data_IF_362197430450
#
_entry.id   IF_362197430450
#
_cell.length_a   1.000
_cell.length_b   1.000
_cell.length_c   1.000
_cell.angle_alpha   90.00
_cell.angle_beta   90.00
_cell.angle_gamma   90.00
#
_symmetry.space_group_name_H-M   'P 1'
#
loop_
_entity.id
_entity.type
_entity.pdbx_description
1 polymer ?
#
# COMPACT_ATOMS: atom_id res chain seq x y z
N UNK A 1 -10.64 -18.33 -8.32
CA UNK A 1 -10.32 -17.67 -9.34
C UNK A 1 -11.52 -17.55 -9.92
N UNK A 2 -12.50 -15.80 -10.03
CA UNK A 2 -13.47 -16.30 -10.65
C UNK A 2 -12.70 -14.77 -11.50
N UNK A 3 -13.04 -15.13 -12.99
CA UNK A 3 -13.10 -14.35 -14.17
C UNK A 3 -13.56 -12.59 -13.82
N UNK A 4 -12.88 -11.74 -13.77
CA UNK A 4 -13.74 -10.40 -14.09
C UNK A 4 -13.97 -9.83 -15.17
N UNK A 5 -14.36 -8.75 -15.44
CA UNK A 5 -14.98 -8.59 -16.68
C UNK A 5 -13.93 -7.98 -17.64
N UNK A 6 -13.86 -8.24 -18.60
CA UNK A 6 -12.80 -7.34 -19.76
C UNK A 6 -13.26 -5.75 -19.82
N UNK A 7 -12.51 -4.89 -19.56
CA UNK A 7 -12.64 -4.00 -20.35
C UNK A 7 -12.09 -3.12 -21.48
N UNK A 8 -12.93 -2.83 -22.43
CA UNK A 8 -12.92 -1.81 -23.66
C UNK A 8 -12.60 -0.59 -23.17
N UNK A 9 -11.18 -0.35 -23.66
CA UNK A 9 -10.74 0.90 -23.44
C UNK A 9 -10.28 1.88 -24.60
N UNK A 10 -11.49 2.05 -25.50
CA UNK A 10 -11.48 2.98 -26.76
C UNK A 10 -12.94 3.95 -26.36
N UNK A 11 -12.43 5.02 -25.38
CA UNK A 11 -12.80 6.05 -25.75
C UNK A 11 -12.97 6.97 -25.12
N UNK A 12 -11.56 8.20 -25.29
CA UNK A 12 -11.86 9.30 -24.78
C UNK A 12 -11.09 10.52 -25.13
N UNK A 13 -12.08 11.06 -26.28
CA UNK A 13 -11.96 12.22 -27.28
C UNK A 13 -11.62 13.15 -26.75
N UNK A 14 -11.05 14.07 -26.92
CA UNK A 14 -10.09 15.43 -26.63
C UNK A 14 -11.66 16.37 -26.45
N UNK A 15 -11.28 17.34 -25.26
CA UNK A 15 -11.98 18.76 -25.01
C UNK A 15 -11.00 19.96 -24.89
N UNK A 16 -10.22 20.39 -25.70
CA UNK A 16 -9.67 21.68 -25.49
C UNK A 16 -10.83 22.51 -25.33
N UNK A 17 -9.82 23.76 -23.85
CA UNK A 17 -10.41 24.73 -23.70
C UNK A 17 -9.27 25.68 -23.79
N UNK A 18 -9.28 26.74 -24.10
CA UNK A 18 -7.89 27.52 -24.16
C UNK A 18 -8.21 29.09 -23.91
N UNK A 19 -8.36 29.30 -22.56
CA UNK A 19 -8.43 31.32 -22.16
C UNK A 19 -7.56 31.06 -21.30
N UNK A 20 -6.37 31.99 -21.77
CA UNK A 20 -5.32 33.03 -21.52
C UNK A 20 -5.55 33.56 -20.16
N UNK A 21 -4.81 33.67 -19.48
CA UNK A 21 -4.27 34.24 -18.44
C UNK A 21 -2.84 34.66 -17.49
N UNK A 22 -2.39 35.54 -18.45
CA UNK A 22 -0.26 35.75 -18.23
C UNK A 22 -0.41 36.94 -16.38
N UNK A 23 0.30 35.80 -15.87
CA UNK A 23 0.68 36.49 -14.50
C UNK A 23 2.07 36.78 -13.87
N UNK A 24 2.87 37.21 -14.30
CA UNK A 24 4.68 37.62 -13.80
C UNK A 24 4.70 37.87 -12.52
N UNK A 25 5.06 37.19 -11.69
CA UNK A 25 5.46 38.15 -10.62
C UNK A 25 6.91 37.52 -10.14
N UNK A 26 8.05 38.60 -10.15
CA UNK A 26 9.04 38.55 -10.15
C UNK A 26 9.50 39.22 -8.55
N UNK A 27 10.56 38.60 -7.32
CA UNK A 27 10.34 39.43 -6.46
C UNK A 27 11.38 41.03 -6.44
N UNK A 28 10.49 41.42 -4.70
CA UNK A 28 11.09 42.58 -4.86
C UNK A 28 12.52 43.27 -3.84
N UNK A 29 13.08 44.11 -4.43
CA UNK A 29 14.35 43.85 -3.23
C UNK A 29 14.74 45.45 -3.40
N UNK A 30 15.17 46.37 -2.35
CA UNK A 30 15.83 47.49 -2.28
C UNK A 30 14.64 48.17 -0.82
N UNK A 31 15.24 48.93 -0.29
CA UNK A 31 16.35 50.30 -0.06
C UNK A 31 17.02 49.65 1.51
N UNK A 32 18.10 50.72 2.18
CA UNK A 32 18.76 51.67 1.61
C UNK A 32 20.30 51.57 2.20
N UNK A 33 20.68 51.97 3.01
CA UNK A 33 21.96 53.23 3.38
C UNK A 33 21.99 53.30 4.90
N UNK A 34 23.08 53.77 5.74
CA UNK A 34 23.77 54.63 6.46
C UNK A 34 25.36 53.30 6.62
N UNK A 35 26.65 53.93 6.32
CA UNK A 35 27.07 55.65 6.22
C UNK A 35 28.38 55.67 7.64
N UNK A 36 29.12 55.31 8.08
CA UNK A 36 30.73 56.19 8.30
C UNK A 36 30.75 55.67 9.94
N UNK A 37 31.70 55.43 10.18
CA UNK A 37 32.87 55.34 11.66
C UNK A 37 33.83 54.88 11.77
N UNK A 38 34.76 55.22 11.96
CA UNK A 38 36.26 54.85 12.46
C UNK A 38 36.47 55.13 13.22
N UNK A 39 37.46 54.08 14.06
CA UNK A 39 38.52 54.40 14.90
C UNK A 39 38.74 52.90 15.57
N UNK A 40 39.48 52.54 16.22
CA UNK A 40 39.89 51.08 16.75
C UNK A 40 40.92 51.41 18.22
N UNK A 41 40.66 50.10 19.06
CA UNK A 41 41.33 49.80 19.96
C UNK A 41 41.56 48.50 20.79
N UNK A 42 42.85 48.38 20.79
CA UNK A 42 43.07 46.79 21.25
C UNK A 42 42.72 46.33 23.19
N UNK A 43 41.70 45.32 22.82
CA UNK A 43 41.33 44.79 23.97
C UNK A 43 41.86 42.79 23.76
N UNK A 44 42.29 42.61 25.18
CA UNK A 44 42.98 41.35 25.36
C UNK A 44 41.87 40.51 25.02
N UNK A 45 42.33 39.43 24.53
CA UNK A 45 41.25 37.67 24.21
C UNK A 45 41.21 37.31 26.27
N UNK A 46 40.09 37.12 26.81
CA UNK A 46 39.79 36.42 28.13
C UNK A 46 39.18 34.94 27.39
N UNK A 47 39.84 33.84 28.19
CA UNK A 47 39.13 33.05 27.84
C UNK A 47 37.95 32.55 28.67
N UNK A 48 36.32 32.63 27.68
CA UNK A 48 35.53 32.22 28.62
C UNK A 48 35.17 30.74 28.96
N UNK A 49 35.58 29.85 30.01
CA UNK A 49 35.42 28.97 30.47
C UNK A 49 33.75 28.83 31.11
N UNK A 50 33.10 28.40 29.89
CA UNK A 50 31.77 27.83 29.94
C UNK A 50 31.17 26.95 31.23
N UNK A 51 30.64 26.81 31.57
CA UNK A 51 30.63 26.01 32.96
C UNK A 51 29.89 24.81 32.49
N UNK A 52 30.70 23.67 32.51
CA UNK A 52 29.71 22.43 31.93
C UNK A 52 28.45 22.19 33.08
N UNK A 53 27.54 22.50 32.41
CA UNK A 53 26.26 21.80 33.01
C UNK A 53 25.93 20.50 32.33
N UNK A 54 26.10 19.24 33.05
CA UNK A 54 25.69 18.04 32.81
C UNK A 54 24.47 18.15 32.33
N UNK A 55 23.74 17.98 31.62
CA UNK A 55 22.17 17.69 30.94
C UNK A 55 22.36 16.44 31.34
N UNK A 56 21.90 16.11 32.44
CA UNK A 56 21.51 14.16 32.57
C UNK A 56 20.25 14.00 31.53
N UNK A 57 20.87 12.77 30.33
CA UNK A 57 20.31 12.24 29.32
C UNK A 57 19.28 12.38 29.70
N UNK A 58 18.06 12.16 29.01
CA UNK A 58 16.72 11.30 29.27
C UNK A 58 17.55 10.13 28.42
N UNK A 59 16.86 8.76 29.05
CA UNK A 59 17.25 7.67 28.02
C UNK A 59 16.66 7.65 26.54
N UNK A 60 17.44 7.77 25.39
CA UNK A 60 17.04 7.96 24.20
C UNK A 60 16.34 6.63 24.16
N UNK A 61 14.97 6.92 23.12
CA UNK A 61 14.09 5.65 23.31
C UNK A 61 14.36 5.39 22.02
N UNK A 62 14.59 4.16 21.37
CA UNK A 62 14.77 3.51 20.44
C UNK A 62 14.22 4.33 19.21
N UNK A 63 14.60 4.12 17.90
CA UNK A 63 13.65 4.89 16.90
C UNK A 63 12.78 3.79 16.39
N UNK A 64 11.30 4.37 15.99
CA UNK A 64 10.67 2.79 15.71
C UNK A 64 10.82 1.83 14.75
N UNK A 65 11.42 2.71 13.75
CA UNK A 65 12.21 1.61 12.59
C UNK A 65 13.33 0.97 12.76
N UNK A 66 14.13 0.70 13.82
CA UNK A 66 15.14 -0.46 14.65
C UNK A 66 13.75 -0.80 15.42
N UNK A 67 12.94 -0.91 15.91
CA UNK A 67 12.47 -1.87 17.03
C UNK A 67 11.11 -2.42 15.84
N UNK A 68 10.96 -2.25 14.62
CA UNK A 68 9.82 -3.02 13.68
C UNK A 68 10.13 -3.32 12.78
N UNK A 69 11.01 -2.68 11.78
CA UNK A 69 11.65 -2.89 10.46
C UNK A 69 12.65 -3.65 10.77
N UNK A 70 12.73 -4.94 9.69
CA UNK A 70 13.52 -5.79 9.75
C UNK A 70 14.14 -6.50 8.63
N UNK A 71 15.12 -7.00 8.33
CA UNK A 71 15.56 -7.74 6.88
C UNK A 71 14.76 -9.22 6.49
N UNK A 72 14.13 -8.88 5.69
CA UNK A 72 13.09 -9.68 5.07
C UNK A 72 13.44 -10.99 5.30
N UNK A 73 14.53 -11.93 5.55
CA UNK A 73 15.26 -12.91 5.89
C UNK A 73 14.43 -13.34 7.23
N UNK A 74 14.14 -12.19 7.67
CA UNK A 74 13.78 -12.56 9.22
C UNK A 74 12.56 -12.66 9.36
N UNK A 75 11.95 -12.26 8.32
CA UNK A 75 10.05 -12.27 8.31
C UNK A 75 9.97 -14.13 8.34
N UNK A 76 8.85 -14.24 9.08
CA UNK A 76 8.48 -15.40 9.51
C UNK A 76 7.50 -15.54 8.49
N UNK A 77 6.70 -16.78 7.71
CA UNK A 77 5.44 -16.94 7.30
C UNK A 77 4.45 -16.74 8.29
N UNK A 78 3.03 -16.03 7.60
CA UNK A 78 2.07 -15.75 8.46
C UNK A 78 1.13 -17.53 8.77
N UNK A 79 0.56 -17.40 10.00
CA UNK A 79 -0.13 -18.60 10.84
C UNK A 79 -1.66 -18.33 10.40
N UNK A 80 -1.95 -17.22 9.92
CA UNK A 80 -3.35 -17.11 9.25
C UNK A 80 -3.64 -18.25 8.20
N UNK A 81 -4.81 -18.94 8.46
CA UNK A 81 -5.26 -20.15 7.59
C UNK A 81 -6.25 -19.82 6.06
N UNK A 82 -6.80 -18.94 6.46
CA UNK A 82 -7.80 -18.62 5.90
C UNK A 82 -7.54 -17.51 4.24
N UNK A 83 -7.03 -16.35 4.84
CA UNK A 83 -6.34 -14.80 4.05
C UNK A 83 -5.17 -14.40 4.94
N UNK A 84 -4.01 -14.32 4.32
CA UNK A 84 -3.02 -13.27 4.76
C UNK A 84 -3.28 -11.95 3.67
N UNK A 85 -2.59 -11.01 4.29
CA UNK A 85 -2.62 -9.73 3.39
C UNK A 85 -0.67 -9.38 3.39
N UNK A 86 -0.02 -8.96 2.21
CA UNK A 86 1.04 -8.13 2.37
C UNK A 86 0.79 -6.81 1.44
N UNK A 87 1.10 -5.51 2.23
CA UNK A 87 0.96 -4.49 1.39
C UNK A 87 2.52 -3.82 1.23
N UNK A 88 2.71 -4.18 -0.21
CA UNK A 88 4.02 -3.04 -0.16
C UNK A 88 3.70 -1.95 -0.79
N UNK A 89 4.31 -0.75 -0.58
CA UNK A 89 4.16 0.56 -0.83
C UNK A 89 5.83 0.73 -1.41
N UNK A 90 5.70 1.37 -2.46
CA UNK A 90 6.53 2.35 -2.88
C UNK A 90 6.70 3.40 -1.93
N UNK A 91 7.84 3.46 -1.50
CA UNK A 91 8.47 4.42 -0.48
C UNK A 91 8.34 6.10 -1.01
N UNK A 92 8.74 6.51 -2.20
CA UNK A 92 9.73 7.26 -2.72
C UNK A 92 9.04 8.38 -2.43
N UNK A 93 9.46 9.84 -2.46
CA UNK A 93 8.78 11.11 -2.34
C UNK A 93 7.24 11.36 -3.54
N UNK A 94 7.25 11.35 -4.42
CA UNK A 94 6.31 10.80 -5.27
C UNK A 94 5.04 10.12 -4.55
N UNK A 95 4.98 9.02 -3.78
CA UNK A 95 4.24 8.54 -3.07
C UNK A 95 3.54 8.51 -1.85
N UNK A 96 4.10 9.66 -1.15
CA UNK A 96 4.32 10.33 0.02
C UNK A 96 2.81 10.70 0.27
N UNK A 97 1.86 10.51 -0.13
CA UNK A 97 0.36 11.32 0.34
C UNK A 97 -0.69 9.81 -0.24
N UNK A 98 0.44 8.25 -1.07
CA UNK A 98 -0.25 7.15 -0.52
C UNK A 98 -0.36 6.74 0.96
N UNK A 99 1.11 6.37 1.38
CA UNK A 99 1.59 6.05 2.57
C UNK A 99 0.75 6.70 3.52
N UNK A 100 1.13 8.30 3.80
CA UNK A 100 0.21 9.50 4.69
C UNK A 100 -1.21 8.81 4.61
N UNK A 101 -1.92 8.34 4.19
CA UNK A 101 -3.13 8.47 3.62
C UNK A 101 -3.10 6.72 4.66
N UNK A 102 -2.75 5.73 4.38
CA UNK A 102 -2.91 4.58 4.82
C UNK A 102 -2.14 4.99 5.79
N UNK A 103 -1.40 5.50 6.51
CA UNK A 103 -0.69 5.27 7.81
C UNK A 103 -2.30 6.32 8.62
N UNK A 104 -2.38 7.18 8.41
CA UNK A 104 -3.80 8.04 8.92
C UNK A 104 -4.58 7.29 9.03
N UNK A 105 -5.30 6.34 8.10
CA UNK A 105 -6.48 5.34 7.88
C UNK A 105 -5.91 3.77 8.62
N UNK A 106 -4.73 3.69 9.07
CA UNK A 106 -4.31 2.44 9.04
C UNK A 106 -5.61 1.41 10.09
N UNK A 107 -5.82 2.07 11.47
CA UNK A 107 -6.75 1.59 12.24
C UNK A 107 -8.15 1.05 11.12
N UNK A 108 -8.31 1.70 10.63
CA UNK A 108 -9.76 1.55 9.78
C UNK A 108 -9.38 0.12 9.19
N UNK A 109 -8.19 0.47 8.18
CA UNK A 109 -8.31 -0.54 6.94
C UNK A 109 -7.78 -1.92 8.07
N UNK A 110 -6.87 -1.86 9.08
CA UNK A 110 -6.63 -3.12 9.54
C UNK A 110 -7.87 -3.94 10.82
N UNK A 111 -9.13 -2.67 11.04
CA UNK A 111 -10.01 -2.91 12.04
C UNK A 111 -11.44 -3.58 10.70
N UNK A 112 -10.93 -3.37 9.24
CA UNK A 112 -12.14 -3.55 8.23
C UNK A 112 -11.74 -5.07 7.85
N UNK A 113 -10.48 -4.92 7.59
CA UNK A 113 -9.88 -6.57 7.50
C UNK A 113 -9.68 -7.75 8.20
N UNK A 114 -9.10 -7.30 9.35
CA UNK A 114 -9.47 -8.34 10.36
C UNK A 114 -10.48 -8.38 10.95
N UNK A 115 -11.87 -7.46 10.97
CA UNK A 115 -13.02 -7.31 10.82
C UNK A 115 -14.05 -8.82 10.18
N UNK A 116 -13.34 -9.17 9.01
CA UNK A 116 -13.61 -9.67 7.87
C UNK A 116 -13.25 -11.15 8.46
N UNK A 117 -11.71 -11.41 8.60
CA UNK A 117 -11.11 -12.05 9.06
C UNK A 117 -9.93 -12.14 10.15
N UNK A 118 -10.48 -13.05 10.76
CA UNK A 118 -9.99 -12.81 12.62
C UNK A 118 -8.52 -13.03 12.81
N UNK A 119 -7.97 -13.81 11.89
CA UNK A 119 -7.15 -15.30 11.71
C UNK A 119 -6.33 -14.75 10.66
N UNK A 120 -6.36 -13.19 9.94
CA UNK A 120 -5.58 -12.86 9.24
C UNK A 120 -4.64 -12.00 9.85
N UNK A 121 -3.32 -12.53 9.10
CA UNK A 121 -2.02 -11.59 9.73
C UNK A 121 -1.77 -10.64 8.40
N UNK A 122 -1.46 -9.15 9.03
CA UNK A 122 -0.70 -8.17 7.77
C UNK A 122 0.71 -8.25 7.98
N UNK A 123 1.35 -7.67 6.84
CA UNK A 123 2.85 -6.81 7.03
C UNK A 123 2.94 -5.91 5.91
N UNK A 124 3.67 -4.99 6.32
CA UNK A 124 4.05 -4.02 5.64
C UNK A 124 5.50 -4.10 4.99
N UNK A 125 5.69 -4.11 3.79
CA UNK A 125 6.82 -3.75 2.84
C UNK A 125 7.25 -2.40 2.37
N UNK A 126 7.97 -1.42 2.86
CA UNK A 126 8.68 -0.59 2.07
C UNK A 126 9.67 -1.10 1.16
N UNK A 127 9.31 -0.39 -0.45
CA UNK A 127 10.58 -0.90 -1.50
C UNK A 127 10.43 0.99 -1.81
N UNK A 128 12.07 1.44 -2.06
CA UNK A 128 12.33 2.31 -2.85
C UNK A 128 13.75 2.31 -3.73
N UNK A 129 14.40 2.88 -3.50
CA UNK A 129 15.58 2.69 -4.71
C UNK A 129 17.21 1.78 -4.35
N UNK A 130 17.99 1.59 -5.51
CA UNK A 130 18.66 0.48 -5.15
C UNK A 130 19.78 1.60 -4.11
N UNK A 131 19.90 3.33 -4.50
CA UNK A 131 20.71 3.84 -3.63
C UNK A 131 19.95 4.00 -2.15
N UNK A 132 19.08 3.74 -1.88
CA UNK A 132 18.75 3.78 -0.33
C UNK A 132 19.14 3.08 0.93
N UNK A 133 20.22 2.10 0.45
CA UNK A 133 20.73 1.17 1.48
C UNK A 133 19.83 0.55 2.20
N UNK A 134 20.14 0.37 3.33
CA UNK A 134 19.39 -0.35 4.20
C UNK A 134 17.77 0.30 4.72
N UNK A 135 17.75 1.41 3.53
CA UNK A 135 16.03 1.84 3.49
C UNK A 135 15.51 1.43 2.37
N UNK A 136 15.81 0.79 1.12
CA UNK A 136 15.69 -0.04 0.10
C UNK A 136 14.68 -1.17 -0.05
N UNK A 137 14.26 -1.53 0.97
CA UNK A 137 13.48 -2.73 1.22
C UNK A 137 13.32 -2.75 3.22
N UNK A 138 12.26 -2.35 3.44
CA UNK A 138 12.33 -1.90 4.90
C UNK A 138 10.98 -3.19 4.97
N UNK A 139 11.22 -4.56 5.89
CA UNK A 139 9.77 -5.28 5.99
C UNK A 139 9.74 -5.65 7.54
N UNK A 140 8.12 -5.34 7.58
CA UNK A 140 7.86 -5.82 9.25
C UNK A 140 6.95 -7.08 9.63
N UNK A 141 7.11 -7.77 10.76
CA UNK A 141 6.44 -8.89 11.03
C UNK A 141 4.72 -9.27 10.60
N UNK A 142 4.60 -10.31 9.73
CA UNK A 142 3.11 -10.55 10.20
C UNK A 142 2.74 -10.49 11.37
N UNK A 143 1.81 -9.73 11.17
CA UNK A 143 0.73 -9.86 12.58
C UNK A 143 -0.81 -9.59 12.73
N UNK A 144 -1.37 -9.44 13.85
CA UNK A 144 -3.23 -9.29 13.96
C UNK A 144 -3.49 -8.40 14.87
N UNK A 145 -2.23 -8.10 15.37
CA UNK A 145 -2.50 -6.90 16.56
C UNK A 145 -2.50 -5.00 15.83
N UNK A 146 -3.76 -4.77 16.25
CA UNK A 146 -3.79 -3.44 15.51
C UNK A 146 -3.22 -2.52 16.42
N UNK A 147 -2.57 -2.25 17.40
CA UNK A 147 -1.69 -1.64 17.80
C UNK A 147 -0.32 -1.57 17.18
N UNK A 148 0.60 -2.84 17.11
CA UNK A 148 1.47 -3.35 16.32
C UNK A 148 1.90 -3.30 14.98
N UNK A 149 0.74 -3.25 14.48
CA UNK A 149 0.37 -2.80 12.91
C UNK A 149 0.18 -1.40 12.45
N UNK A 150 -0.36 -0.82 13.79
CA UNK A 150 -0.06 0.89 13.46
C UNK A 150 1.29 1.13 13.55
N UNK A 151 2.24 0.72 14.53
CA UNK A 151 3.54 0.73 15.05
C UNK A 151 4.00 0.73 13.75
N UNK A 152 3.98 -0.10 12.82
CA UNK A 152 4.86 -1.30 11.82
C UNK A 152 4.62 -0.27 10.97
N UNK A 153 3.82 0.24 10.56
CA UNK A 153 3.35 1.17 9.36
C UNK A 153 3.89 2.80 9.17
N UNK A 154 3.75 3.28 10.83
CA UNK A 154 4.35 4.40 11.36
C UNK A 154 6.20 4.21 10.87
N UNK A 155 6.86 3.02 11.53
CA UNK A 155 8.25 2.58 11.54
C UNK A 155 8.56 2.33 9.58
N UNK A 156 7.98 2.48 8.67
CA UNK A 156 8.27 2.51 7.46
C UNK A 156 9.10 3.99 7.11
N UNK A 157 9.84 3.94 7.25
CA UNK A 157 10.85 5.36 6.58
C UNK A 157 10.09 5.82 5.17
N UNK A 158 9.86 7.19 4.95
CA UNK A 158 10.27 7.48 3.26
C UNK A 158 11.74 8.27 2.91
N UNK A 159 11.42 7.35 1.31
CA UNK A 159 12.96 7.76 0.79
C UNK A 159 13.16 8.79 0.11
N UNK A 160 14.22 9.15 -0.45
CA UNK A 160 14.32 10.17 -1.64
C UNK A 160 14.18 9.36 -3.08
N UNK A 161 13.46 9.73 -4.05
CA UNK A 161 13.58 9.18 -5.36
C UNK A 161 15.27 9.75 -5.87
N UNK A 162 14.95 8.50 -6.66
CA UNK A 162 16.48 9.00 -7.89
C UNK A 162 16.17 9.61 -8.86
N UNK A 163 17.22 9.42 -9.84
CA UNK A 163 17.49 10.13 -11.26
C UNK A 163 17.08 9.03 -11.98
N UNK A 164 17.08 7.83 -11.97
CA UNK A 164 16.34 6.90 -12.29
C UNK A 164 15.22 6.16 -11.98
N UNK A 165 14.62 5.98 -13.15
CA UNK A 165 13.07 5.89 -13.45
C UNK A 165 12.17 4.80 -13.17
N UNK A 166 13.22 3.87 -13.02
CA UNK A 166 12.87 2.33 -11.85
C UNK A 166 12.87 2.35 -10.45
N UNK A 167 11.89 1.80 -9.72
CA UNK A 167 12.21 1.21 -8.21
C UNK A 167 12.83 -0.49 -7.80
N UNK A 168 13.64 -0.65 -6.84
CA UNK A 168 14.04 -1.89 -6.41
C UNK A 168 13.28 -2.84 -6.98
N UNK A 169 11.86 -3.04 -7.58
CA UNK A 169 10.57 -4.19 -7.49
C UNK A 169 11.23 -5.28 -7.48
N UNK A 170 12.60 -5.83 -8.42
CA UNK A 170 13.10 -7.12 -8.71
C UNK A 170 13.73 -7.88 -7.35
N UNK A 171 14.55 -6.73 -6.55
CA UNK A 171 14.66 -7.01 -5.37
C UNK A 171 13.55 -7.36 -4.19
N UNK A 172 12.26 -6.66 -4.45
CA UNK A 172 11.21 -7.00 -3.92
C UNK A 172 10.76 -8.24 -3.90
N UNK A 173 10.46 -8.78 -5.29
CA UNK A 173 9.74 -9.85 -5.86
C UNK A 173 10.52 -11.03 -5.47
N UNK A 174 11.80 -10.98 -5.66
CA UNK A 174 13.19 -12.02 -4.98
C UNK A 174 12.41 -11.92 -3.08
N UNK A 175 12.68 -10.60 -2.43
CA UNK A 175 12.16 -10.46 -1.38
C UNK A 175 11.06 -11.64 -0.36
N UNK A 176 9.68 -11.54 -1.50
CA UNK A 176 9.01 -12.06 -1.01
C UNK A 176 9.00 -13.16 -1.29
N UNK A 177 9.75 -13.90 -2.22
CA UNK A 177 10.06 -15.14 -2.57
C UNK A 177 10.87 -15.92 -1.51
N UNK A 178 11.69 -14.80 -1.11
CA UNK A 178 12.65 -15.77 -0.17
C UNK A 178 11.45 -15.95 1.48
N UNK A 179 10.30 -15.42 1.16
CA UNK A 179 9.55 -15.13 2.38
C UNK A 179 8.84 -16.68 2.48
N UNK A 180 9.16 -17.56 1.48
CA UNK A 180 8.17 -18.88 1.82
C UNK A 180 6.94 -18.54 1.89
N UNK A 181 5.89 -18.07 0.83
CA UNK A 181 4.65 -17.77 1.27
C UNK A 181 3.56 -18.95 0.92
N UNK A 182 3.80 -19.92 -0.29
CA UNK A 182 3.52 -20.90 -0.80
C UNK A 182 2.15 -21.59 -0.84
N UNK A 183 2.65 -21.77 0.68
CA UNK A 183 1.33 -22.73 1.95
C UNK A 183 0.47 -21.45 2.62
N UNK A 184 0.37 -19.86 2.43
CA UNK A 184 -0.36 -19.38 3.94
C UNK A 184 -0.98 -18.44 3.07
N UNK A 185 -1.72 -18.98 1.97
CA UNK A 185 -3.23 -18.11 1.36
C UNK A 185 -2.36 -16.56 1.12
N UNK A 186 -1.47 -16.08 0.93
CA UNK A 186 -1.07 -14.27 1.36
C UNK A 186 -1.60 -13.92 -0.29
N UNK A 187 -2.08 -12.92 0.14
CA UNK A 187 -2.81 -11.95 -1.28
C UNK A 187 -0.97 -10.19 -1.14
N UNK A 188 -0.89 -10.20 -1.95
CA UNK A 188 0.19 -8.87 -2.79
C UNK A 188 -0.65 -7.55 -2.80
N UNK A 189 -0.79 -6.83 -2.21
CA UNK A 189 -1.19 -5.21 -2.97
C UNK A 189 0.52 -4.35 -3.42
N UNK A 190 0.78 -3.75 -4.40
CA UNK A 190 1.66 -2.88 -4.41
C UNK A 190 1.00 -1.66 -4.79
N UNK A 191 1.43 -0.93 -4.34
CA UNK A 191 1.26 0.41 -4.17
C UNK A 191 2.26 1.67 -4.75
N UNK A 192 1.96 2.02 -5.97
CA UNK A 192 3.37 2.46 -6.82
C UNK A 192 2.70 3.74 -7.76
N UNK A 193 3.65 4.27 -8.52
CA UNK A 193 3.78 4.72 -9.34
C UNK A 193 4.72 4.68 -10.54
N UNK A 194 5.92 4.22 -10.40
CA UNK A 194 6.80 2.94 -11.33
C UNK A 194 6.66 1.89 -11.50
N UNK A 195 8.00 0.96 -11.71
CA UNK A 195 8.30 -0.34 -12.55
C UNK A 195 9.45 -1.08 -11.66
N UNK A 196 9.67 -2.32 -11.84
CA UNK A 196 11.16 -2.82 -11.52
C UNK A 196 12.31 -2.35 -12.86
N UNK A 197 13.57 -2.30 -12.65
CA UNK A 197 14.29 -2.54 -13.26
C UNK A 197 14.61 -3.62 -14.48
N UNK A 198 15.05 -3.22 -15.70
CA UNK A 198 14.86 -4.31 -16.66
C UNK A 198 13.96 -4.04 -17.72
N UNK A 199 13.25 -3.56 -17.39
CA UNK A 199 11.44 -3.22 -18.15
C UNK A 199 11.68 -2.50 -19.30
N UNK A 200 12.74 -1.59 -19.21
CA UNK A 200 13.15 -0.53 -20.57
C UNK A 200 11.95 1.20 -20.01
N UNK A 201 12.37 1.97 -19.74
CA UNK A 201 11.48 3.15 -19.51
C UNK A 201 12.64 4.36 -19.75
N UNK A 202 12.30 5.07 -20.79
CA UNK A 202 12.95 6.65 -20.93
C UNK A 202 14.27 6.76 -21.35
N UNK A 203 14.94 5.73 -20.85
CA UNK A 203 16.35 5.92 -21.27
C UNK A 203 17.55 4.78 -21.25
N UNK A 204 18.63 4.70 -19.94
CA UNK A 204 19.11 3.46 -19.96
C UNK A 204 19.43 3.09 -18.56
N UNK A 205 18.20 2.06 -18.52
CA UNK A 205 17.72 1.08 -17.71
C UNK A 205 18.62 0.28 -18.07
N UNK A 206 19.73 -0.34 -16.95
CA UNK A 206 20.85 -1.12 -17.22
C UNK A 206 20.65 -2.23 -16.64
N UNK A 207 19.43 -2.58 -16.61
CA UNK A 207 18.86 -4.26 -15.39
C UNK A 207 18.93 -3.85 -13.79
N UNK A 208 18.78 -4.93 -12.91
CA UNK A 208 19.32 -4.94 -11.84
C UNK A 208 20.42 -4.68 -11.32
N UNK A 209 21.20 -3.60 -10.63
CA UNK A 209 22.12 -3.31 -9.88
C UNK A 209 22.60 -4.42 -9.18
N UNK A 210 21.68 -5.63 -8.94
CA UNK A 210 21.87 -7.09 -7.97
C UNK A 210 21.97 -7.83 -8.90
N UNK A 211 21.99 -7.80 -10.14
CA UNK A 211 21.83 -8.71 -11.51
C UNK A 211 20.03 -10.17 -10.54
N UNK A 212 19.26 -9.23 -10.45
CA UNK A 212 17.70 -9.60 -10.02
C UNK A 212 17.38 -9.81 -11.21
N UNK A 213 16.93 -10.86 -12.46
CA UNK A 213 15.88 -10.98 -13.49
C UNK A 213 14.46 -10.84 -12.98
N UNK A 214 13.71 -10.03 -12.46
CA UNK A 214 12.20 -9.44 -12.25
C UNK A 214 11.31 -10.19 -13.11
N UNK A 215 11.37 -11.02 -14.21
CA UNK A 215 10.63 -12.13 -15.13
C UNK A 215 10.47 -13.28 -14.05
N UNK A 216 11.64 -13.62 -13.50
CA UNK A 216 11.83 -15.28 -13.14
C UNK A 216 11.66 -15.11 -11.89
N UNK A 217 11.35 -13.52 -10.64
CA UNK A 217 11.19 -13.73 -10.02
C UNK A 217 9.56 -13.08 -9.44
N UNK A 218 9.32 -12.75 -10.34
CA UNK A 218 7.51 -12.03 -10.51
C UNK A 218 6.77 -13.62 -11.14
N UNK A 219 7.61 -14.50 -12.07
CA UNK A 219 7.03 -15.91 -12.27
C UNK A 219 6.92 -16.64 -11.09
N UNK A 220 7.64 -16.48 -9.43
CA UNK A 220 7.32 -17.21 -8.74
C UNK A 220 6.56 -16.52 -7.80
N UNK A 221 6.38 -15.34 -7.98
CA UNK A 221 4.96 -14.55 -7.19
C UNK A 221 3.83 -14.82 -7.79
N UNK A 222 3.42 -14.98 -8.78
CA UNK A 222 2.12 -15.93 -9.64
C UNK A 222 1.57 -16.88 -9.16
N UNK A 223 2.82 -17.90 -9.21
CA UNK A 223 2.63 -19.23 -8.91
C UNK A 223 2.63 -19.70 -6.89
N UNK A 224 3.11 -18.76 -6.00
CA UNK A 224 3.34 -18.69 -4.88
C UNK A 224 2.36 -18.26 -4.14
N UNK A 225 2.06 -16.81 -4.42
CA UNK A 225 0.84 -16.07 -3.95
C UNK A 225 -0.96 -16.36 -4.26
N UNK A 226 -1.50 -16.28 -3.65
CA UNK A 226 -3.05 -15.87 -4.03
C UNK A 226 -3.70 -15.39 -4.76
N UNK A 227 -2.70 -14.41 -4.80
CA UNK A 227 -2.86 -13.27 -5.92
C UNK A 227 -2.12 -11.91 -5.58
N UNK A 228 -1.51 -11.23 -6.52
CA UNK A 228 -0.77 -10.32 -6.87
C UNK A 228 -1.35 -8.78 -7.83
N UNK A 229 -1.72 -7.89 -6.85
CA UNK A 229 -2.36 -6.65 -7.87
C UNK A 229 -1.63 -5.55 -7.16
N UNK A 230 -1.53 -4.73 -8.56
CA UNK A 230 -1.05 -3.48 -8.38
C UNK A 230 -1.80 -2.32 -8.51
N UNK A 231 -1.75 -1.19 -7.24
CA UNK A 231 -2.73 -0.37 -7.61
C UNK A 231 -1.68 0.64 -8.00
N UNK A 232 -1.38 1.07 -9.78
CA UNK A 232 -1.19 1.88 -9.87
C UNK A 232 -1.28 3.37 -9.68
N UNK A 233 -0.52 4.11 -9.28
CA UNK A 233 -0.59 5.47 -9.34
C UNK A 233 -0.20 6.58 -10.47
N UNK A 234 0.07 5.68 -11.49
CA UNK A 234 0.86 6.27 -12.54
C UNK A 234 0.21 7.69 -13.40
N UNK A 235 1.06 8.91 -13.49
CA UNK A 235 -0.35 9.29 -14.12
C UNK A 235 0.31 9.42 -15.74
N UNK A 236 1.66 8.43 -16.08
CA UNK A 236 2.62 7.81 -17.29
C UNK A 236 1.65 6.93 -18.34
N UNK A 237 0.82 7.25 -19.02
CA UNK A 237 0.41 5.85 -19.76
C UNK A 237 1.28 5.00 -19.86
N UNK A 238 2.48 5.26 -20.59
CA UNK A 238 3.49 4.54 -20.73
C UNK A 238 3.97 3.24 -19.81
N UNK A 239 3.77 3.90 -18.26
CA UNK A 239 4.12 3.12 -16.78
C UNK A 239 2.99 2.77 -16.31
N UNK A 240 1.74 2.17 -16.57
CA UNK A 240 0.55 2.14 -16.43
C UNK A 240 0.27 1.03 -17.18
N UNK A 241 0.80 1.14 -18.84
CA UNK A 241 1.37 0.01 -19.63
C UNK A 241 2.02 -1.43 -19.58
N UNK A 242 3.20 -0.76 -18.84
CA UNK A 242 4.30 -1.30 -18.38
C UNK A 242 3.92 -2.07 -16.97
N UNK A 243 3.11 -1.60 -15.68
CA UNK A 243 2.58 -2.20 -14.85
C UNK A 243 1.50 -3.31 -15.49
N UNK A 244 0.92 -3.10 -16.01
CA UNK A 244 0.00 -3.98 -16.94
C UNK A 244 0.43 -5.31 -16.59
N UNK A 245 1.68 -5.09 -17.77
CA UNK A 245 2.39 -6.96 -17.65
C UNK A 245 3.09 -7.44 -16.62
N UNK A 246 2.80 -6.60 -15.62
CA UNK A 246 3.68 -6.96 -14.32
C UNK A 246 2.52 -8.04 -13.80
N UNK A 247 1.10 -8.34 -14.07
CA UNK A 247 0.24 -8.63 -13.39
C UNK A 247 -0.27 -9.87 -14.19
N UNK A 248 -0.76 -11.24 -13.57
CA UNK A 248 -1.67 -12.18 -14.52
C UNK A 248 -2.97 -12.00 -15.20
N UNK A 249 -3.70 -11.07 -15.20
CA UNK A 249 -4.58 -10.56 -15.63
C UNK A 249 -4.84 -9.57 -15.25
N UNK A 250 -5.51 -8.40 -16.49
CA UNK A 250 -5.63 -7.17 -16.32
C UNK A 250 -6.42 -7.16 -15.10
N UNK A 251 -7.52 -7.48 -14.76
CA UNK A 251 -7.98 -7.55 -13.09
C UNK A 251 -7.35 -7.20 -12.17
N UNK A 252 -6.18 -7.58 -11.86
CA UNK A 252 -5.09 -7.27 -10.70
C UNK A 252 -4.39 -6.23 -10.90
N UNK A 253 -5.00 -5.55 -12.13
CA UNK A 253 -4.23 -3.70 -12.12
C UNK A 253 -5.19 -2.60 -11.80
N UNK A 254 -5.11 -2.05 -11.02
CA UNK A 254 -5.92 -1.54 -10.53
C UNK A 254 -5.68 0.09 -10.20
N UNK A 255 -6.31 1.24 -11.84
CA UNK A 255 -5.72 2.49 -11.61
C UNK A 255 -6.31 3.33 -10.61
N UNK A 256 -5.37 3.69 -9.72
CA UNK A 256 -5.32 4.85 -8.70
C UNK A 256 -5.48 6.08 -9.33
N UNK A 257 -6.91 6.49 -9.61
CA UNK A 257 -7.14 8.16 -9.93
C UNK A 257 -7.10 8.94 -8.39
N UNK A 258 -6.71 8.41 -7.31
CA UNK A 258 -6.36 9.21 -6.04
C UNK A 258 -6.49 8.85 -4.94
N UNK A 259 -5.68 8.67 -4.27
CA UNK A 259 -4.64 7.86 -2.99
C UNK A 259 -5.71 7.42 -1.85
N UNK A 260 -6.87 8.57 -1.84
CA UNK A 260 -7.92 7.91 -0.29
C UNK A 260 -8.35 7.30 -0.68
N UNK A 261 -7.98 6.50 -1.88
CA UNK A 261 -8.86 5.05 -2.26
C UNK A 261 -8.60 3.74 -2.16
N UNK A 262 -7.09 3.56 -2.06
CA UNK A 262 -6.03 2.27 -1.51
C UNK A 262 -6.90 1.74 -0.59
N UNK A 263 -7.53 2.24 0.98
CA UNK A 263 -7.79 1.13 1.84
C UNK A 263 -9.30 0.78 1.19
N UNK A 264 -10.06 1.89 0.70
CA UNK A 264 -11.57 1.14 0.21
C UNK A 264 -11.18 -0.02 -0.69
N UNK A 265 -10.37 0.14 -1.78
CA UNK A 265 -10.48 -1.47 -2.89
C UNK A 265 -9.63 -2.21 -2.42
N UNK A 266 -8.48 -2.28 -1.17
CA UNK A 266 -8.33 -3.21 -0.87
C UNK A 266 -8.79 -3.98 -0.23
N UNK A 267 -9.57 -3.37 1.03
CA UNK A 267 -10.66 -4.07 1.42
C UNK A 267 -12.05 -4.87 0.92
N UNK A 268 -12.21 -4.12 0.15
CA UNK A 268 -12.96 -4.83 -0.84
C UNK A 268 -13.20 -5.16 -2.00
N UNK A 269 -11.66 -6.04 -2.23
CA UNK A 269 -10.77 -6.85 -2.89
C UNK A 269 -10.76 -8.21 -1.95
N UNK A 270 -10.67 -7.78 -0.54
CA UNK A 270 -10.54 -9.25 0.91
C UNK A 270 -11.81 -9.47 0.77
N UNK A 271 -12.82 -8.71 0.55
CA UNK A 271 -14.29 -9.03 0.98
C UNK A 271 -14.89 -10.09 -0.15
N UNK A 272 -14.61 -9.28 -1.80
CA UNK A 272 -14.85 -11.05 -2.20
C UNK A 272 -14.08 -11.75 -2.59
N UNK A 273 -12.93 -12.32 -2.16
CA UNK A 273 -12.36 -13.38 -2.31
C UNK A 273 -13.07 -14.21 -0.78
N UNK A 274 -13.72 -13.44 0.15
CA UNK A 274 -14.12 -13.89 1.14
C UNK A 274 -15.81 -14.37 1.21
N UNK A 275 -16.19 -13.72 0.06
CA UNK A 275 -18.13 -13.59 -0.24
C UNK A 275 -18.24 -12.74 1.00
N UNK A 276 -18.06 -11.81 1.40
CA UNK A 276 -18.26 -10.73 2.00
C UNK A 276 -18.30 -9.00 0.97
N UNK A 277 -17.91 -8.67 -0.12
CA UNK A 277 -18.38 -7.69 -0.39
C UNK A 277 -19.76 -7.25 -0.78
N UNK A 278 -20.80 -7.65 -1.01
CA UNK A 278 -22.30 -7.17 -0.11
C UNK A 278 -22.29 -6.34 0.76
N UNK A 279 -21.59 -7.02 2.24
CA UNK A 279 -21.97 -6.93 3.43
C UNK A 279 -20.87 -5.11 3.40
N UNK A 280 -19.73 -5.33 3.15
CA UNK A 280 -18.47 -4.34 3.09
C UNK A 280 -19.34 -3.25 2.17
N UNK A 281 -20.04 -3.46 1.24
CA UNK A 281 -20.54 -2.15 0.24
C UNK A 281 -21.50 -1.44 1.33
N UNK A 282 -22.66 -2.66 2.09
CA UNK A 282 -23.75 -1.78 2.17
C UNK A 282 -23.29 -0.85 3.35
N UNK A 283 -22.05 -1.23 4.28
CA UNK A 283 -21.23 -0.69 5.33
C UNK A 283 -20.76 0.34 5.13
N UNK A 284 -19.89 0.71 4.20
CA UNK A 284 -18.94 1.64 3.08
C UNK A 284 -20.15 2.60 2.81
N UNK A 285 -21.13 2.36 2.41
CA UNK A 285 -22.63 3.29 2.15
C UNK A 285 -22.40 4.17 3.52
N UNK A 286 -22.96 3.38 4.24
CA UNK A 286 -23.73 4.10 5.45
C UNK A 286 -22.65 4.83 6.33
N UNK A 287 -21.77 4.40 5.74
CA UNK A 287 -20.31 5.04 6.81
C UNK A 287 -19.98 6.48 6.12
N UNK A 288 -19.45 6.06 4.80
CA UNK A 288 -19.29 7.46 3.45
C UNK A 288 -20.09 7.41 2.41
N UNK A 289 -21.27 7.18 2.18
CA UNK A 289 -21.89 7.73 1.44
C UNK A 289 -21.90 6.49 -0.01
N UNK A 290 -23.08 6.93 -0.50
CA UNK A 290 -23.29 5.84 -2.20
C UNK A 290 -21.85 5.96 -3.11
N UNK A 291 -21.83 7.24 -3.20
CA UNK A 291 -20.33 7.96 -3.89
C UNK A 291 -19.43 6.88 -3.64
N UNK A 292 -19.21 6.28 -2.62
CA UNK A 292 -17.42 5.26 -3.12
C UNK A 292 -18.05 4.26 -2.85
N UNK A 293 -19.38 3.74 -3.02
CA UNK A 293 -19.66 2.12 -3.45
C UNK A 293 -19.47 2.11 -4.79
N UNK A 294 -20.02 3.67 -5.36
CA UNK A 294 -19.86 3.63 -6.78
C UNK A 294 -18.49 3.87 -7.17
N UNK A 295 -17.57 4.18 -6.89
CA UNK A 295 -16.21 4.06 -6.74
C UNK A 295 -15.38 2.86 -6.34
N UNK A 296 -15.97 2.50 -5.95
CA UNK A 296 -15.27 0.81 -5.91
C UNK A 296 -15.51 -0.30 -6.75
N UNK A 297 -16.95 -0.54 -7.00
CA UNK A 297 -17.55 -0.60 -8.03
C UNK A 297 -17.21 -0.54 -9.47
N UNK A 298 -16.86 0.31 -9.72
CA UNK A 298 -16.23 1.14 -10.71
C UNK A 298 -14.56 0.64 -11.16
N UNK A 299 -13.98 0.08 -9.91
CA UNK A 299 -12.56 -0.27 -10.01
C UNK A 299 -12.60 -1.48 -9.80
N UNK A 300 -13.52 -2.22 -9.31
CA UNK A 300 -13.46 -3.12 -9.34
C UNK A 300 -13.99 -3.96 -10.84
N UNK A 301 -14.76 -3.47 -11.98
CA UNK A 301 -15.50 -3.79 -12.89
C UNK A 301 -16.79 -4.27 -12.78
N UNK A 302 -17.26 -3.39 -12.04
CA UNK A 302 -18.66 -4.08 -11.59
C UNK A 302 -20.08 -2.89 -11.86
N UNK A 303 -20.97 -3.59 -12.27
CA UNK A 303 -22.18 -2.71 -12.66
C UNK A 303 -22.69 -2.28 -10.83
N UNK A 304 -23.51 -0.61 -11.01
CA UNK A 304 -24.04 -0.20 -10.20
C UNK A 304 -24.93 -1.28 -8.92
N UNK A 305 -25.81 -1.86 -10.38
CA UNK A 305 -26.85 -3.08 -9.80
C UNK A 305 -26.38 -3.89 -9.07
N UNK A 306 -25.26 -4.69 -8.91
CA UNK A 306 -24.17 -5.92 -8.00
C UNK A 306 -24.93 -5.81 -6.91
N UNK A 307 -24.89 -4.70 -5.91
CA UNK A 307 -25.48 -4.44 -4.56
C UNK A 307 -26.73 -4.00 -4.59
N UNK A 308 -27.23 -3.26 -5.48
CA UNK A 308 -29.01 -2.56 -5.26
C UNK A 308 -29.75 -3.78 -5.21
N UNK A 309 -29.78 -5.09 -6.00
CA UNK A 309 -30.69 -5.70 -6.24
C UNK A 309 -30.54 -6.83 -4.80
N UNK A 310 -29.61 -6.95 -4.36
CA UNK A 310 -29.45 -8.41 -3.65
C UNK A 310 -30.46 -8.79 -2.87
N UNK A 311 -30.81 -9.70 -3.49
CA UNK A 311 -32.36 -10.04 -2.12
C UNK A 311 -32.07 -10.96 -1.19
N UNK A 312 -32.17 -10.92 -0.21
CA UNK A 312 -32.46 -11.91 1.02
C UNK A 312 -32.14 -13.37 0.64
N UNK A 313 -31.30 -13.81 -0.32
CA UNK A 313 -31.15 -15.09 -0.76
C UNK A 313 -29.99 -15.94 0.26
N UNK A 314 -30.78 -16.46 1.22
CA UNK A 314 -30.46 -17.77 1.82
C UNK A 314 -29.19 -17.01 2.79
N UNK A 315 -29.35 -17.73 3.96
CA UNK A 315 -28.62 -17.42 5.20
C UNK A 315 -28.23 -18.72 6.36
N UNK A 316 -26.36 -18.03 6.39
CA UNK A 316 -26.15 -19.60 6.88
C UNK A 316 -25.66 -18.55 8.81
N UNK A 317 -26.51 -19.30 9.45
CA UNK A 317 -26.11 -19.08 11.01
C UNK A 317 -24.91 -19.26 11.73
N UNK A 318 -23.83 -18.41 12.10
CA UNK A 318 -22.79 -18.90 12.62
C UNK A 318 -22.65 -19.65 13.68
N UNK A 319 -22.03 -21.24 14.16
CA UNK A 319 -22.21 -22.03 14.96
C UNK A 319 -21.48 -21.51 16.03
N UNK A 320 -20.86 -20.61 16.01
CA UNK A 320 -19.95 -19.97 17.43
C UNK A 320 -21.00 -18.61 18.04
N UNK A 321 -21.36 -17.69 17.02
CA UNK A 321 -21.85 -16.26 17.69
C UNK A 321 -23.88 -16.53 17.50
N UNK A 322 -24.50 -17.05 17.22
CA UNK A 322 -25.52 -17.11 16.33
C UNK A 322 -25.78 -16.37 15.36
N UNK A 323 -25.26 -15.57 15.08
CA UNK A 323 -25.58 -14.43 13.68
C UNK A 323 -25.88 -15.13 12.69
N UNK A 324 -26.88 -14.44 11.92
CA UNK A 324 -26.98 -14.53 10.62
C UNK A 324 -26.15 -13.80 9.77
N UNK A 325 -25.53 -14.76 8.71
CA UNK A 325 -24.93 -15.01 7.55
C UNK A 325 -24.95 -14.44 6.63
N UNK A 326 -24.91 -14.24 5.21
CA UNK A 326 -25.66 -14.43 3.79
C UNK A 326 -25.06 -15.92 3.28
N UNK A 327 -26.03 -17.02 3.05
CA UNK A 327 -25.17 -17.66 2.03
C UNK A 327 -24.39 -17.53 1.32
N UNK A 328 -23.02 -18.58 1.55
CA UNK A 328 -21.46 -18.58 0.32
C UNK A 328 -20.57 -17.68 1.16
N UNK A 329 -20.98 -17.43 2.54
CA UNK A 329 -19.48 -16.31 3.05
C UNK A 329 -19.03 -17.31 3.29
N UNK A 330 -17.84 -17.10 3.50
CA UNK A 330 -16.92 -17.96 4.14
C UNK A 330 -16.47 -18.35 5.94
N UNK A 331 -16.72 -16.56 6.18
CA UNK A 331 -16.28 -16.83 7.71
C UNK A 331 -17.95 -15.78 8.33
N UNK A 332 -17.78 -15.60 9.25
CA UNK A 332 -19.25 -14.69 9.96
C UNK A 332 -18.43 -13.55 10.09
N UNK A 333 -19.42 -12.35 9.68
CA UNK A 333 -19.58 -11.14 9.68
C UNK A 333 -19.08 -10.30 11.17
N UNK A 334 -18.76 -11.06 11.93
CA UNK A 334 -19.50 -10.75 13.79
C UNK A 334 -18.25 -11.48 14.43
N UNK A 335 -17.82 -12.81 14.28
CA UNK A 335 -16.43 -13.30 14.79
C UNK A 335 -15.67 -13.92 14.36
N UNK A 336 -15.71 -14.00 12.85
CA UNK A 336 -15.03 -15.13 11.98
C UNK A 336 -14.96 -16.17 11.87
N UNK A 337 -15.45 -16.70 12.81
CA UNK A 337 -16.03 -18.15 12.84
C UNK A 337 -16.00 -18.68 11.40
N UNK A 338 -15.26 -19.57 10.66
CA UNK A 338 -15.81 -19.81 9.45
C UNK A 338 -17.49 -20.63 9.73
N UNK A 339 -17.54 -20.46 8.63
CA UNK A 339 -19.20 -20.92 8.08
C UNK A 339 -19.43 -22.27 7.09
N UNK A 340 -19.92 -23.40 7.35
CA UNK A 340 -19.99 -24.41 6.88
C UNK A 340 -20.59 -24.37 5.44
N UNK A 341 -19.76 -24.48 4.34
CA UNK A 341 -19.83 -24.50 2.75
C UNK A 341 -20.89 -25.76 3.18
N UNK A 342 -22.06 -24.67 2.06
CA UNK A 342 -23.11 -25.83 1.54
C UNK A 342 -22.70 -26.80 0.37
N UNK A 343 -22.76 -27.80 0.77
CA UNK A 343 -22.27 -28.74 0.01
C UNK A 343 -20.73 -30.13 0.54
N UNK A 344 -21.01 -29.68 1.43
CA UNK A 344 -19.78 -30.06 2.29
C UNK A 344 -20.70 -31.46 3.52
N UNK A 345 -21.22 -32.28 3.17
CA UNK A 345 -21.44 -32.89 4.25
C UNK A 345 -20.22 -33.47 4.33
N UNK A 346 -19.99 -33.50 5.97
CA UNK A 346 -19.32 -34.42 7.20
C UNK A 346 -19.24 -35.87 6.61
N UNK A 347 -18.63 -36.47 5.82
CA UNK A 347 -18.36 -37.92 5.88
C UNK A 347 -17.36 -38.83 6.75
N UNK A 348 -18.53 -38.80 8.13
CA UNK A 348 -17.98 -39.60 9.09
C UNK A 348 -17.86 -41.35 8.67
#
# INVERSE_FOLDING_TARGET
MIKLGSYDYEDFSEEHDATSGSGFFKPAATLAKSLLGTTGTSSQAVPATSPTTTVRGQPQKTPLWKKHVKSVAEIKPPKGKVLNVLFAFDVTSSMEMYIGNVTQKMRYLCSELIGMVPDMEISFIGVGDHQDGDFMLQATAFSNDLSELKEDIEAIQMTSGGDDHPEAFECLFKAVNDMNLASTNTMMFLVTDSIPHGMKFRGRDLGCPKDVQYQEELKKIHEDLYGFYIMGASPYREIVKLQMKLVKTPDFFLNLTNYRRVVNIASAIVAQEVNQLTQFLTKLEKERGTDRVREVLRTLGKPLQYYAEVPVMLSVICPKCNVKNLSGSILCNTCGNPLPIEGQQDSQ
#
